data_IF_849553685430
#
_entry.id   IF_849553685430
#
_cell.length_a   1.000
_cell.length_b   1.000
_cell.length_c   1.000
_cell.angle_alpha   90.00
_cell.angle_beta   90.00
_cell.angle_gamma   90.00
#
_symmetry.space_group_name_H-M   'P 1'
#
loop_
_entity.id
_entity.type
_entity.pdbx_description
1 polymer ?
#
# COMPACT_ATOMS: atom_id res chain seq x y z
N UNK A 1 13.00 -17.56 45.98
CA UNK A 1 14.29 -18.28 45.15
C UNK A 1 15.31 -16.87 45.15
N UNK A 2 16.28 -17.28 46.14
CA UNK A 2 17.19 -15.84 45.72
C UNK A 2 18.20 -15.77 44.14
N UNK A 3 18.35 -14.86 43.86
CA UNK A 3 18.78 -14.74 42.30
C UNK A 3 20.64 -14.83 42.81
N UNK A 4 21.05 -15.72 41.64
CA UNK A 4 22.13 -15.82 41.44
C UNK A 4 23.30 -14.69 41.65
N UNK A 5 22.98 -13.51 40.97
CA UNK A 5 23.65 -12.27 41.02
C UNK A 5 22.12 -11.69 40.69
N UNK A 6 22.29 -9.94 41.48
CA UNK A 6 21.46 -8.96 41.04
C UNK A 6 22.28 -7.51 41.13
N UNK A 7 22.41 -6.85 39.87
CA UNK A 7 23.48 -5.50 39.94
C UNK A 7 23.33 -4.78 40.71
N UNK A 8 23.65 -3.66 41.50
CA UNK A 8 23.56 -2.83 42.74
C UNK A 8 23.44 -1.40 42.10
N UNK A 9 24.18 -1.37 40.40
CA UNK A 9 24.07 0.10 39.93
C UNK A 9 24.02 -0.14 38.45
N UNK A 10 24.49 0.96 37.85
CA UNK A 10 24.34 0.94 36.61
C UNK A 10 25.48 1.93 36.16
N UNK A 11 26.68 1.47 35.06
CA UNK A 11 27.86 2.82 35.61
C UNK A 11 28.07 2.74 33.98
N UNK A 12 28.72 3.84 33.75
CA UNK A 12 29.07 4.63 32.39
C UNK A 12 30.17 4.23 31.88
N UNK A 13 30.24 3.44 30.72
CA UNK A 13 31.85 3.17 30.35
C UNK A 13 32.29 3.84 28.96
N UNK A 14 33.26 4.54 28.54
CA UNK A 14 33.78 4.87 27.04
C UNK A 14 33.33 3.73 25.92
N UNK A 15 32.71 4.23 25.39
CA UNK A 15 33.14 2.91 24.19
C UNK A 15 34.03 1.91 23.82
N UNK A 16 35.21 2.93 23.75
CA UNK A 16 36.41 2.36 23.53
C UNK A 16 37.10 1.50 24.37
N UNK A 17 36.21 1.02 25.88
CA UNK A 17 36.46 0.29 26.67
C UNK A 17 36.13 -1.37 26.36
N UNK A 18 34.79 -1.13 25.51
CA UNK A 18 34.16 -2.25 25.15
C UNK A 18 34.44 -3.13 23.96
N UNK A 19 34.76 -4.24 24.41
CA UNK A 19 35.68 -5.17 23.52
C UNK A 19 34.84 -5.96 22.90
N UNK A 20 34.32 -6.01 21.86
CA UNK A 20 33.55 -7.14 21.07
C UNK A 20 34.04 -8.34 21.18
N UNK A 21 33.18 -9.38 21.34
CA UNK A 21 33.47 -10.62 21.79
C UNK A 21 33.68 -11.52 20.28
N UNK A 22 35.02 -11.99 20.26
CA UNK A 22 35.15 -12.40 18.65
C UNK A 22 34.60 -13.65 17.93
N UNK A 23 33.62 -14.35 19.05
CA UNK A 23 33.57 -15.68 18.62
C UNK A 23 32.16 -15.50 18.57
N UNK A 24 31.24 -14.00 18.48
CA UNK A 24 29.63 -13.69 18.68
C UNK A 24 28.76 -14.52 17.22
N UNK A 25 28.21 -15.06 17.76
CA UNK A 25 27.42 -16.44 16.80
C UNK A 25 26.45 -15.33 16.39
N UNK A 26 25.76 -14.09 16.72
CA UNK A 26 25.25 -13.62 16.03
C UNK A 26 25.52 -12.21 15.04
N UNK A 27 24.93 -11.89 14.28
CA UNK A 27 25.58 -11.10 13.25
C UNK A 27 24.60 -10.15 13.42
N UNK A 28 25.29 -8.56 13.12
CA UNK A 28 24.19 -7.37 12.92
C UNK A 28 24.39 -6.80 11.72
N UNK A 29 23.53 -6.99 10.85
CA UNK A 29 23.77 -6.07 9.60
C UNK A 29 23.58 -4.81 9.29
N UNK A 30 24.09 -3.92 8.57
CA UNK A 30 23.65 -2.47 7.91
C UNK A 30 22.39 -2.15 8.82
N UNK A 31 21.23 -2.51 8.38
CA UNK A 31 20.10 -2.18 8.14
C UNK A 31 19.68 -2.13 9.86
N UNK A 32 19.80 -3.81 10.09
CA UNK A 32 19.55 -3.82 11.91
C UNK A 32 19.87 -3.06 12.32
N UNK A 33 21.78 -2.12 12.29
CA UNK A 33 22.06 -1.49 13.14
C UNK A 33 21.76 0.03 12.96
N UNK A 34 21.16 0.50 11.91
CA UNK A 34 20.38 1.46 11.35
C UNK A 34 18.99 1.74 12.49
N UNK A 35 18.14 0.42 12.23
CA UNK A 35 17.04 0.68 12.92
C UNK A 35 16.93 0.42 14.59
N UNK A 36 18.17 0.24 15.12
CA UNK A 36 18.42 0.35 16.50
C UNK A 36 18.93 2.04 16.82
N UNK A 37 19.37 2.12 15.74
CA UNK A 37 20.09 3.50 15.92
C UNK A 37 18.41 4.31 15.99
N UNK A 38 17.69 4.36 15.18
CA UNK A 38 16.79 5.03 15.08
C UNK A 38 15.68 4.99 16.31
N UNK A 39 15.21 3.58 16.66
CA UNK A 39 15.34 3.80 17.98
C UNK A 39 15.33 4.28 19.30
N UNK A 40 17.09 4.13 18.96
CA UNK A 40 17.98 4.39 20.34
C UNK A 40 18.16 5.79 20.12
N UNK A 41 17.76 6.57 18.88
CA UNK A 41 17.49 8.50 19.28
C UNK A 41 16.34 8.63 19.36
N UNK A 42 15.02 8.11 19.62
CA UNK A 42 13.60 8.14 19.92
C UNK A 42 13.35 8.11 21.18
N UNK A 43 13.76 6.44 21.79
CA UNK A 43 13.28 6.14 23.05
C UNK A 43 14.66 6.30 23.75
N UNK A 44 15.92 6.87 23.57
CA UNK A 44 16.83 6.78 24.17
C UNK A 44 17.40 5.16 24.42
N UNK A 45 18.41 5.30 25.49
CA UNK A 45 19.45 4.16 25.62
C UNK A 45 18.46 3.69 26.61
N UNK A 46 17.31 2.30 26.65
CA UNK A 46 16.70 1.66 27.45
C UNK A 46 17.27 0.90 27.92
N UNK A 47 18.46 -0.22 27.33
CA UNK A 47 18.48 -1.74 28.25
C UNK A 47 20.38 -1.01 28.64
N UNK A 48 20.71 -1.34 29.45
CA UNK A 48 22.27 -1.26 29.65
C UNK A 48 23.07 -2.34 28.99
N UNK A 49 24.59 -1.96 28.32
CA UNK A 49 24.90 -3.57 27.89
C UNK A 49 25.67 -4.20 29.14
N UNK A 50 25.58 -5.47 28.93
CA UNK A 50 26.18 -6.34 29.72
C UNK A 50 27.46 -7.04 29.34
N UNK A 51 28.64 -6.71 30.45
CA UNK A 51 30.32 -6.74 29.83
C UNK A 51 30.52 -7.51 31.18
N UNK A 52 32.16 -7.79 30.66
CA UNK A 52 33.00 -8.62 31.76
C UNK A 52 33.93 -7.58 32.87
N UNK A 53 34.43 -7.90 33.65
CA UNK A 53 35.23 -7.11 34.69
C UNK A 53 36.56 -6.22 33.53
N UNK A 54 36.81 -7.27 32.49
CA UNK A 54 37.95 -6.84 31.66
C UNK A 54 37.28 -6.09 30.31
N UNK A 55 35.67 -5.57 30.26
CA UNK A 55 35.55 -5.19 29.53
C UNK A 55 35.24 -5.65 28.24
N UNK A 56 35.08 -7.31 28.02
CA UNK A 56 34.50 -8.04 27.17
C UNK A 56 33.03 -8.03 27.01
N UNK A 57 32.48 -7.84 25.89
CA UNK A 57 30.77 -7.68 25.79
C UNK A 57 30.47 -9.44 25.81
N UNK A 58 29.22 -9.12 27.11
CA UNK A 58 28.62 -10.57 26.63
C UNK A 58 27.03 -10.16 26.29
N UNK A 59 26.76 -9.04 26.29
CA UNK A 59 25.47 -8.34 25.85
C UNK A 59 25.07 -7.18 25.39
N UNK A 60 24.94 -7.01 24.28
CA UNK A 60 24.57 -5.61 23.78
C UNK A 60 24.89 -4.75 22.24
N UNK A 61 25.81 -5.83 21.53
CA UNK A 61 27.01 -5.80 20.56
C UNK A 61 25.95 -4.89 19.35
N UNK A 62 24.52 -5.21 19.14
CA UNK A 62 24.30 -4.19 18.25
C UNK A 62 23.83 -2.28 19.08
N UNK A 63 23.84 -2.25 20.13
CA UNK A 63 23.73 -1.01 20.79
C UNK A 63 25.05 -0.27 20.64
N UNK A 64 25.61 -0.87 21.30
CA UNK A 64 27.13 -0.22 20.86
C UNK A 64 27.60 0.15 19.39
N UNK A 65 27.04 -0.69 18.22
CA UNK A 65 27.18 -0.23 17.36
C UNK A 65 26.13 0.76 16.99
N UNK A 66 25.06 0.81 17.22
CA UNK A 66 24.50 1.61 16.67
C UNK A 66 24.21 3.00 17.57
N UNK A 67 25.20 3.19 18.64
CA UNK A 67 25.49 4.37 19.59
C UNK A 67 26.59 4.60 18.55
N UNK A 68 27.92 3.94 18.24
CA UNK A 68 28.87 4.24 17.49
C UNK A 68 28.42 5.31 16.15
N UNK A 69 27.13 4.60 15.80
CA UNK A 69 26.42 5.38 14.42
C UNK A 69 25.97 6.69 14.91
N UNK A 70 25.49 6.59 16.14
CA UNK A 70 24.77 7.73 16.28
C UNK A 70 25.88 8.57 17.12
N UNK A 71 26.92 8.42 17.21
CA UNK A 71 28.27 9.48 17.57
C UNK A 71 28.17 9.75 19.08
N UNK A 72 27.52 8.36 19.49
CA UNK A 72 28.00 8.79 21.35
C UNK A 72 29.21 8.00 21.91
N UNK A 73 30.04 8.38 22.57
CA UNK A 73 31.16 8.34 23.35
C UNK A 73 31.05 7.42 24.69
N UNK A 74 29.76 6.94 25.48
CA UNK A 74 29.55 6.22 26.70
C UNK A 74 28.95 5.42 26.42
N UNK A 75 28.62 4.39 26.86
CA UNK A 75 26.95 3.25 26.91
C UNK A 75 26.84 2.78 28.69
N UNK A 76 25.67 2.89 28.67
CA UNK A 76 25.57 2.20 30.23
C UNK A 76 26.09 1.16 30.34
N UNK A 77 26.52 0.40 31.40
CA UNK A 77 27.38 -1.52 31.44
C UNK A 77 26.46 -1.83 32.80
N UNK A 78 26.27 -3.25 32.58
CA UNK A 78 26.18 -3.60 34.39
C UNK A 78 27.20 -4.64 33.94
N UNK A 79 28.07 -4.73 35.15
CA UNK A 79 29.41 -5.58 34.90
C UNK A 79 29.02 -6.88 35.44
N UNK A 80 29.05 -7.68 35.19
CA UNK A 80 28.94 -9.25 35.11
C UNK A 80 30.37 -10.43 35.80
N UNK A 81 30.77 -10.00 36.72
CA UNK A 81 32.45 -9.95 36.97
C UNK A 81 32.13 -11.79 37.92
N UNK A 82 30.85 -12.11 38.52
CA UNK A 82 30.53 -12.94 39.10
C UNK A 82 30.42 -14.50 37.90
N UNK A 83 30.20 -14.24 36.64
CA UNK A 83 30.26 -15.22 35.78
C UNK A 83 31.89 -15.66 35.43
N UNK A 84 31.95 -17.47 35.56
CA UNK A 84 32.93 -17.96 34.63
C UNK A 84 32.90 -17.56 33.27
N UNK A 85 34.08 -17.60 32.63
CA UNK A 85 34.17 -17.39 31.00
C UNK A 85 33.54 -18.80 30.42
N UNK A 86 33.19 -19.77 30.91
CA UNK A 86 31.61 -20.71 30.79
C UNK A 86 30.50 -20.30 30.76
N UNK A 87 30.36 -19.57 31.52
CA UNK A 87 28.87 -18.92 32.12
C UNK A 87 29.07 -17.53 31.32
N UNK A 88 29.70 -16.97 30.80
CA UNK A 88 29.57 -15.71 29.78
C UNK A 88 29.35 -16.74 28.34
N UNK A 89 29.93 -17.16 28.12
CA UNK A 89 29.61 -18.18 26.43
C UNK A 89 28.28 -18.98 26.51
N UNK A 90 28.09 -19.58 28.06
CA UNK A 90 26.28 -19.45 27.87
C UNK A 90 25.77 -19.11 27.92
N UNK A 91 25.65 -17.21 28.25
CA UNK A 91 24.80 -16.54 28.52
C UNK A 91 24.69 -16.06 27.60
N UNK A 92 26.06 -15.45 26.58
CA UNK A 92 25.55 -14.90 25.37
C UNK A 92 24.64 -15.96 24.07
N UNK A 93 24.54 -17.33 24.01
CA UNK A 93 23.57 -18.12 23.72
C UNK A 93 22.10 -17.74 24.16
N UNK A 94 22.14 -17.73 25.50
CA UNK A 94 20.70 -17.86 25.98
C UNK A 94 20.34 -16.51 26.05
N UNK A 95 20.90 -15.41 25.75
CA UNK A 95 20.88 -14.14 25.94
C UNK A 95 19.43 -13.76 24.20
N UNK A 96 20.58 -14.83 23.34
CA UNK A 96 19.98 -14.42 21.99
C UNK A 96 18.93 -15.44 21.74
N UNK A 97 19.00 -16.23 21.50
CA UNK A 97 17.73 -17.80 22.10
C UNK A 97 16.87 -17.26 23.20
N UNK A 98 16.73 -16.75 23.94
CA UNK A 98 15.69 -16.87 24.75
C UNK A 98 14.73 -15.59 24.48
N UNK A 99 15.10 -14.26 23.95
CA UNK A 99 14.63 -13.19 23.36
C UNK A 99 13.89 -13.62 22.01
N UNK A 100 14.40 -15.00 21.31
CA UNK A 100 13.53 -15.46 20.13
C UNK A 100 12.63 -16.31 20.60
N UNK A 101 12.11 -16.96 21.64
CA UNK A 101 11.00 -17.87 22.38
C UNK A 101 10.04 -17.47 22.14
N UNK A 102 9.86 -16.14 22.61
CA UNK A 102 8.41 -15.40 22.91
C UNK A 102 7.97 -15.69 21.13
N UNK A 103 6.22 -15.60 21.85
CA UNK A 103 5.29 -15.77 20.62
C UNK A 103 4.49 -14.55 20.78
N UNK A 104 4.26 -13.77 19.97
CA UNK A 104 2.98 -12.44 20.03
C UNK A 104 1.63 -13.06 19.96
N UNK A 105 0.92 -12.69 20.98
CA UNK A 105 -0.62 -12.71 20.90
C UNK A 105 -1.01 -11.42 19.71
N UNK A 106 -1.39 -12.31 18.24
CA UNK A 106 -1.38 -11.15 16.88
C UNK A 106 -2.86 -10.61 17.26
N UNK A 107 -4.06 -11.25 18.19
CA UNK A 107 -4.68 -9.87 18.07
C UNK A 107 -4.62 -8.96 19.21
N UNK A 108 -4.15 -9.09 20.06
CA UNK A 108 -3.45 -8.20 21.05
C UNK A 108 -2.20 -6.99 20.01
N UNK A 109 -1.60 -7.44 19.41
CA UNK A 109 -0.52 -6.66 18.96
C UNK A 109 -1.35 -5.83 18.08
N UNK A 110 -1.90 -6.67 17.33
CA UNK A 110 -2.89 -5.62 15.90
C UNK A 110 -3.53 -4.55 16.81
N UNK A 111 -4.56 -5.08 17.39
CA UNK A 111 -5.47 -3.74 18.38
C UNK A 111 -4.29 -2.61 18.76
N UNK A 112 -2.91 -2.90 19.31
CA UNK A 112 -1.68 -2.08 19.46
C UNK A 112 -1.72 -1.33 18.88
N UNK A 113 -1.20 -2.17 17.41
CA UNK A 113 -0.67 -1.29 16.34
C UNK A 113 -1.73 -0.22 15.63
N UNK A 114 -2.70 -0.43 15.55
CA UNK A 114 -3.60 0.48 15.32
C UNK A 114 -4.34 1.50 15.61
N UNK A 115 -4.02 1.06 17.42
CA UNK A 115 -3.93 2.66 18.37
C UNK A 115 -2.99 3.46 18.20
N UNK A 116 -1.72 2.72 18.02
CA UNK A 116 -0.58 3.67 17.97
C UNK A 116 -0.14 4.34 16.17
N UNK A 117 -1.11 4.11 15.59
CA UNK A 117 -1.11 4.37 14.16
C UNK A 117 -2.70 5.51 14.08
N UNK A 118 -3.38 5.77 15.00
CA UNK A 118 -4.90 6.16 15.17
C UNK A 118 -3.99 7.60 15.85
N UNK A 119 -2.88 7.33 16.77
CA UNK A 119 -1.99 8.54 17.21
C UNK A 119 -1.00 8.93 16.86
N UNK A 120 -1.00 8.87 15.10
CA UNK A 120 0.17 9.24 14.40
C UNK A 120 1.88 8.80 14.57
N UNK A 121 1.74 7.78 15.58
CA UNK A 121 2.90 7.32 15.53
C UNK A 121 3.61 6.97 14.85
N UNK A 122 5.28 7.30 14.65
CA UNK A 122 5.85 6.29 13.54
C UNK A 122 6.32 4.76 13.72
N UNK A 123 5.56 3.89 13.05
CA UNK A 123 5.27 2.47 13.25
C UNK A 123 6.60 1.95 12.59
N UNK A 124 7.49 2.49 11.68
CA UNK A 124 9.17 2.14 11.28
C UNK A 124 9.95 1.73 12.75
N UNK A 125 9.45 2.46 13.78
CA UNK A 125 10.35 2.70 14.91
C UNK A 125 10.22 1.42 15.80
N UNK A 126 9.07 0.68 15.88
CA UNK A 126 8.59 -0.68 16.42
C UNK A 126 9.49 -2.24 16.11
N UNK A 127 10.57 -2.00 15.14
CA UNK A 127 11.60 -3.06 15.12
C UNK A 127 10.78 -3.94 13.88
N UNK A 128 9.29 -4.00 13.44
CA UNK A 128 8.74 -4.80 12.23
C UNK A 128 9.21 -4.11 10.69
N UNK A 129 9.08 -5.07 9.58
CA UNK A 129 9.17 -4.79 8.52
C UNK A 129 8.27 -3.95 7.94
N UNK A 130 8.14 -3.52 6.98
CA UNK A 130 6.57 -2.91 6.65
C UNK A 130 5.75 -4.17 5.75
N UNK A 131 5.98 -5.19 5.55
CA UNK A 131 5.04 -6.29 5.37
C UNK A 131 4.56 -6.80 6.49
N UNK A 132 5.25 -7.23 7.47
CA UNK A 132 4.48 -7.25 8.86
C UNK A 132 3.80 -6.75 9.42
N UNK A 133 3.82 -5.42 9.53
CA UNK A 133 2.90 -4.30 9.93
C UNK A 133 1.68 -4.50 9.42
N UNK A 134 1.95 -4.35 7.94
CA UNK A 134 0.53 -4.18 6.86
C UNK A 134 -0.31 -5.64 7.57
N UNK A 135 0.69 -6.83 7.50
CA UNK A 135 -0.04 -8.07 7.83
C UNK A 135 -0.45 -8.02 9.27
N UNK A 136 -0.41 -7.46 10.07
CA UNK A 136 -0.53 -7.32 11.70
C UNK A 136 -1.72 -6.29 11.83
N UNK A 137 -1.75 -5.20 11.04
CA UNK A 137 -2.68 -4.24 10.87
C UNK A 137 -3.94 -4.88 9.94
N UNK A 138 -3.88 -5.25 9.20
CA UNK A 138 -4.69 -6.27 8.45
C UNK A 138 -5.17 -7.61 9.40
N UNK A 139 -5.16 -7.81 10.50
CA UNK A 139 -5.40 -9.26 11.20
C UNK A 139 -7.00 -8.91 11.82
N UNK A 140 -7.45 -9.81 11.38
CA UNK A 140 -8.91 -10.31 11.97
C UNK A 140 -9.00 -11.36 13.18
N UNK A 141 -9.16 -11.47 14.09
CA UNK A 141 -9.71 -12.26 15.00
C UNK A 141 -10.25 -13.25 14.16
N UNK A 142 -9.88 -14.81 14.31
CA UNK A 142 -11.14 -16.04 13.71
C UNK A 142 -11.61 -16.05 14.84
N UNK A 143 -13.11 -15.77 15.07
CA UNK A 143 -13.63 -16.12 16.12
C UNK A 143 -14.34 -17.35 16.56
N UNK A 144 -14.18 -17.69 17.53
CA UNK A 144 -14.29 -19.48 18.07
C UNK A 144 -16.11 -19.87 17.18
N UNK A 145 -15.84 -21.09 16.25
CA UNK A 145 -16.74 -21.78 15.79
C UNK A 145 -18.47 -21.54 16.15
N UNK A 146 -19.13 -20.36 15.39
CA UNK A 146 -20.33 -20.66 15.03
C UNK A 146 -20.56 -21.14 13.73
N UNK A 147 -20.95 -21.99 13.02
CA UNK A 147 -21.45 -22.57 11.62
C UNK A 147 -22.07 -21.43 11.21
N UNK A 148 -22.29 -20.33 11.27
CA UNK A 148 -23.24 -19.53 10.28
C UNK A 148 -22.49 -18.24 9.25
N UNK A 149 -22.94 -18.59 8.29
CA UNK A 149 -21.73 -18.33 7.15
C UNK A 149 -21.87 -16.93 7.01
N UNK A 150 -21.48 -16.18 7.65
CA UNK A 150 -20.88 -14.73 7.47
C UNK A 150 -19.73 -14.93 7.46
N UNK A 151 -19.17 -15.01 6.40
CA UNK A 151 -17.50 -14.38 6.23
C UNK A 151 -17.52 -12.94 6.31
N UNK A 152 -16.45 -12.44 7.20
CA UNK A 152 -16.39 -11.01 7.51
C UNK A 152 -17.03 -10.35 6.27
N UNK A 153 -17.62 -9.35 6.30
CA UNK A 153 -17.89 -8.64 5.27
C UNK A 153 -16.81 -7.72 5.43
N UNK A 154 -16.00 -7.47 4.67
CA UNK A 154 -15.84 -6.05 4.14
C UNK A 154 -16.65 -5.12 3.73
N UNK A 155 -17.48 -4.12 4.43
CA UNK A 155 -18.21 -3.29 4.46
C UNK A 155 -18.67 -3.22 3.15
N UNK A 156 -19.61 -3.30 2.41
CA UNK A 156 -19.74 -3.18 0.91
C UNK A 156 -19.10 -1.85 0.51
N UNK A 157 -18.13 -1.91 -0.47
CA UNK A 157 -17.16 -0.57 -0.69
C UNK A 157 -18.60 0.06 -2.00
N UNK A 158 -19.19 1.09 -1.26
CA UNK A 158 -20.26 1.88 -1.96
C UNK A 158 -19.36 3.27 -2.57
N UNK A 159 -19.72 2.52 -3.71
CA UNK A 159 -19.06 3.65 -4.80
C UNK A 159 -20.77 4.38 -5.10
N UNK A 160 -20.40 6.14 -4.82
CA UNK A 160 -21.55 6.86 -5.42
C UNK A 160 -21.88 6.80 -7.00
N UNK A 161 -23.38 6.81 -7.48
CA UNK A 161 -23.23 7.16 -8.74
C UNK A 161 -22.78 8.37 -9.47
N UNK A 162 -21.96 8.33 -10.41
CA UNK A 162 -21.63 9.08 -11.06
C UNK A 162 -22.42 10.73 -11.15
N UNK A 163 -22.43 12.19 -10.49
CA UNK A 163 -23.16 12.93 -10.94
C UNK A 163 -23.50 13.44 -12.06
N UNK A 164 -24.75 13.61 -12.69
CA UNK A 164 -25.50 14.17 -14.26
C UNK A 164 -24.46 15.58 -14.25
N UNK A 165 -24.15 16.47 -13.24
CA UNK A 165 -23.76 17.54 -13.39
C UNK A 165 -22.45 17.65 -12.68
N UNK A 166 -21.13 17.20 -12.79
CA UNK A 166 -19.90 17.29 -12.05
C UNK A 166 -19.43 18.54 -11.42
N UNK A 167 -19.22 18.66 -9.91
CA UNK A 167 -18.55 19.92 -9.98
C UNK A 167 -17.08 20.22 -10.22
N UNK A 168 -16.11 19.31 -10.50
CA UNK A 168 -15.03 19.10 -11.37
C UNK A 168 -14.76 19.44 -12.70
N UNK A 169 -14.08 20.22 -13.15
CA UNK A 169 -14.10 20.52 -14.67
C UNK A 169 -12.31 20.29 -15.17
N UNK A 170 -12.26 19.48 -16.42
CA UNK A 170 -10.95 19.79 -16.99
C UNK A 170 -9.91 20.13 -16.41
N UNK A 171 -8.93 19.79 -16.06
CA UNK A 171 -7.80 21.03 -15.69
C UNK A 171 -7.97 20.86 -13.66
N UNK A 172 -8.55 20.53 -13.56
CA UNK A 172 -8.67 20.97 -11.84
C UNK A 172 -8.36 19.60 -11.24
N UNK A 173 -6.75 19.99 -10.29
CA UNK A 173 -6.00 19.46 -9.64
C UNK A 173 -6.66 19.24 -7.92
N UNK A 174 -6.74 17.80 -7.90
CA UNK A 174 -7.65 18.04 -6.36
C UNK A 174 -6.67 17.10 -5.12
N UNK A 175 -6.14 17.72 -4.31
CA UNK A 175 -5.14 17.28 -3.21
C UNK A 175 -5.83 16.54 -2.10
N UNK A 176 -5.38 15.17 -1.91
CA UNK A 176 -6.56 14.59 -1.40
C UNK A 176 -5.48 13.71 -0.04
N UNK A 177 -5.16 14.48 0.82
CA UNK A 177 -4.23 14.24 1.78
C UNK A 177 -3.09 14.39 0.98
N UNK A 178 -2.05 13.41 0.83
CA UNK A 178 -0.89 12.80 0.52
C UNK A 178 -0.69 12.87 -1.04
N UNK A 179 -2.53 12.27 -1.65
CA UNK A 179 -2.64 11.79 -2.24
C UNK A 179 -2.95 13.10 -3.82
N UNK A 180 -3.03 12.68 -4.75
CA UNK A 180 -3.21 14.15 -6.16
C UNK A 180 -3.93 13.42 -7.38
N UNK A 181 -5.11 14.03 -7.51
CA UNK A 181 -6.26 13.31 -8.48
C UNK A 181 -6.44 14.48 -9.63
N UNK A 182 -5.51 14.60 -10.83
CA UNK A 182 -5.84 15.30 -11.70
C UNK A 182 -7.11 14.85 -12.73
N UNK A 183 -8.06 16.19 -12.90
CA UNK A 183 -9.27 16.00 -13.87
C UNK A 183 -7.97 16.47 -15.23
N UNK A 184 -8.11 15.22 -15.83
CA UNK A 184 -7.12 15.34 -17.25
C UNK A 184 -6.68 14.03 -17.81
N UNK A 185 -5.60 14.29 -18.79
CA UNK A 185 -5.45 13.69 -20.27
C UNK A 185 -4.51 12.41 -20.18
N UNK A 186 -4.47 11.23 -19.29
CA UNK A 186 -3.36 10.39 -19.22
C UNK A 186 -2.06 10.33 -20.39
N UNK A 187 -2.18 10.61 -21.46
CA UNK A 187 -1.75 10.40 -22.76
C UNK A 187 -0.70 12.25 -23.10
N UNK A 188 -1.59 13.38 -22.47
CA UNK A 188 -0.75 14.13 -22.30
C UNK A 188 0.76 13.96 -21.35
N UNK A 189 1.31 14.09 -22.13
CA UNK A 189 2.82 14.73 -21.47
C UNK A 189 2.76 15.78 -20.64
N UNK A 190 1.99 17.16 -21.08
CA UNK A 190 2.00 18.58 -20.00
C UNK A 190 0.54 17.54 -18.87
N UNK A 191 -0.48 16.91 -18.64
CA UNK A 191 -0.90 16.62 -17.52
C UNK A 191 -0.11 16.21 -16.89
N UNK A 192 0.26 14.99 -17.61
CA UNK A 192 1.58 14.44 -16.13
C UNK A 192 1.89 15.02 -15.73
N UNK A 193 3.44 15.69 -16.23
CA UNK A 193 3.90 16.77 -15.87
C UNK A 193 3.61 17.12 -14.77
N UNK A 194 1.88 17.88 -14.62
CA UNK A 194 1.30 18.70 -13.65
C UNK A 194 1.09 18.03 -12.86
N UNK A 195 0.54 17.19 -12.77
CA UNK A 195 -0.07 15.60 -11.95
C UNK A 195 1.54 14.95 -11.21
N UNK A 196 2.56 15.28 -11.14
CA UNK A 196 3.46 14.40 -10.96
C UNK A 196 4.81 15.61 -10.49
N UNK A 197 4.16 17.00 -10.77
CA UNK A 197 5.17 18.04 -10.18
C UNK A 197 6.40 17.70 -9.41
N UNK A 198 7.32 16.98 -10.60
CA UNK A 198 8.61 16.79 -10.38
C UNK A 198 9.43 15.06 -10.00
N UNK A 199 8.19 14.76 -9.23
CA UNK A 199 8.20 13.87 -8.55
C UNK A 199 8.08 11.99 -9.66
N UNK A 200 8.58 11.08 -9.16
CA UNK A 200 8.73 9.99 -10.08
C UNK A 200 7.94 8.38 -9.39
N UNK A 201 6.81 7.64 -9.87
CA UNK A 201 6.54 7.00 -9.22
C UNK A 201 7.67 5.33 -9.58
N UNK A 202 7.80 4.30 -8.49
CA UNK A 202 8.26 3.24 -8.51
C UNK A 202 7.10 2.41 -8.89
N UNK A 203 5.82 2.45 -9.06
CA UNK A 203 4.99 1.72 -9.21
C UNK A 203 4.18 2.49 -9.86
N UNK A 204 3.94 2.19 -11.18
CA UNK A 204 2.53 1.53 -12.41
C UNK A 204 2.18 0.84 -12.59
N UNK A 205 0.84 0.76 -11.95
CA UNK A 205 -0.30 0.10 -11.77
C UNK A 205 -1.88 0.09 -12.04
N UNK A 206 -1.73 -0.09 -13.15
CA UNK A 206 -3.27 0.40 -13.89
C UNK A 206 -3.98 -0.86 -14.43
N UNK A 207 -5.62 -0.35 -14.70
CA UNK A 207 -6.72 -0.83 -15.33
C UNK A 207 -7.16 0.20 -16.58
N UNK A 208 -6.55 0.24 -17.45
CA UNK A 208 -6.97 1.10 -18.73
C UNK A 208 -8.05 0.71 -19.69
N UNK A 209 -9.03 1.38 -20.75
CA UNK A 209 -9.88 0.86 -21.14
C UNK A 209 -9.73 -0.31 -21.95
N UNK A 210 -10.03 -1.57 -22.19
CA UNK A 210 -9.79 -2.63 -22.89
C UNK A 210 -9.83 -2.48 -24.31
N UNK A 211 -10.50 -1.57 -24.65
CA UNK A 211 -10.81 -1.33 -26.17
C UNK A 211 -11.78 -3.04 -26.74
N UNK A 212 -12.67 -3.29 -25.89
CA UNK A 212 -13.33 -4.71 -26.51
C UNK A 212 -15.01 -4.32 -26.77
N UNK A 213 -14.94 -3.20 -26.93
CA UNK A 213 -16.64 -2.56 -27.62
C UNK A 213 -17.43 -2.88 -26.43
N UNK A 214 -17.25 -2.74 -25.22
CA UNK A 214 -18.72 -3.11 -24.17
C UNK A 214 -19.56 -2.45 -24.42
N UNK A 215 -20.71 -2.66 -24.96
CA UNK A 215 -21.64 -1.53 -25.04
C UNK A 215 -22.64 -2.39 -23.32
N UNK A 216 -22.67 -3.15 -22.55
CA UNK A 216 -23.30 -3.34 -21.49
C UNK A 216 -24.54 -4.56 -22.28
N UNK A 217 -24.55 -4.50 -23.30
CA UNK A 217 -25.26 -5.76 -24.60
C UNK A 217 -25.59 -7.11 -24.29
N UNK A 218 -23.91 -7.41 -23.75
CA UNK A 218 -23.26 -8.62 -23.58
C UNK A 218 -23.45 -9.83 -22.75
N UNK A 219 -24.56 -9.42 -22.14
CA UNK A 219 -25.17 -10.20 -20.95
C UNK A 219 -26.18 -10.66 -21.79
N UNK A 220 -27.05 -11.89 -20.71
CA UNK A 220 -28.33 -12.60 -21.00
C UNK A 220 -29.23 -11.92 -20.64
N UNK A 221 -30.26 -11.38 -21.53
CA UNK A 221 -31.31 -10.65 -21.17
C UNK A 221 -32.55 -10.38 -19.68
N UNK A 222 -31.98 -11.23 -18.58
CA UNK A 222 -32.08 -11.36 -17.18
C UNK A 222 -32.21 -10.64 -16.30
N UNK A 223 -31.03 -9.29 -16.37
CA UNK A 223 -30.41 -8.56 -15.47
C UNK A 223 -30.86 -6.70 -16.16
N UNK A 224 -31.11 -6.00 -15.20
CA UNK A 224 -30.91 -4.42 -15.39
C UNK A 224 -30.35 -4.22 -16.40
N UNK A 225 -30.81 -3.37 -17.39
CA UNK A 225 -30.21 -2.18 -18.70
C UNK A 225 -28.96 -1.63 -17.86
N UNK A 226 -27.38 -1.50 -18.45
CA UNK A 226 -27.08 -0.42 -18.04
C UNK A 226 -26.43 -0.01 -18.84
N UNK A 227 -27.13 -0.08 -20.03
CA UNK A 227 -26.56 1.13 -21.18
C UNK A 227 -26.56 2.56 -21.13
N UNK A 228 -27.63 2.65 -20.45
CA UNK A 228 -28.04 4.07 -19.65
C UNK A 228 -26.73 4.79 -18.95
N UNK A 229 -25.80 3.71 -18.22
CA UNK A 229 -24.59 4.46 -17.64
C UNK A 229 -23.47 4.70 -18.96
N UNK A 230 -23.32 4.07 -19.72
CA UNK A 230 -22.22 4.06 -21.05
C UNK A 230 -22.58 5.21 -22.11
N UNK A 231 -23.16 6.17 -21.54
CA UNK A 231 -23.57 7.58 -22.37
C UNK A 231 -22.35 7.98 -23.13
N UNK A 232 -21.09 7.11 -23.29
CA UNK A 232 -19.92 7.65 -24.05
C UNK A 232 -19.27 6.37 -23.80
N UNK A 233 -19.20 5.62 -24.88
CA UNK A 233 -18.00 4.45 -25.12
C UNK A 233 -16.07 5.05 -25.18
N UNK A 234 -15.80 4.82 -24.01
CA UNK A 234 -14.19 5.06 -24.36
C UNK A 234 -13.65 3.79 -24.48
N UNK A 235 -14.57 2.65 -24.38
CA UNK A 235 -14.24 1.26 -24.65
C UNK A 235 -14.20 1.14 -26.40
N UNK A 236 -13.95 2.10 -26.76
CA UNK A 236 -13.93 1.62 -28.79
C UNK A 236 -12.54 0.77 -29.41
N UNK A 237 -12.46 -0.40 -29.99
CA UNK A 237 -11.83 -1.34 -30.31
C UNK A 237 -10.90 -0.32 -31.50
N UNK A 238 -11.57 0.93 -32.05
CA UNK A 238 -11.27 1.74 -32.60
C UNK A 238 -9.74 2.72 -32.56
N UNK A 239 -10.02 3.02 -31.48
CA UNK A 239 -8.78 2.90 -30.39
C UNK A 239 -7.43 2.36 -30.77
N UNK A 240 -7.39 1.43 -30.95
CA UNK A 240 -6.33 0.60 -31.22
C UNK A 240 -5.06 0.79 -30.25
N UNK A 241 -4.20 0.71 -30.43
CA UNK A 241 -2.67 0.55 -30.01
C UNK A 241 -2.40 1.95 -29.65
N UNK A 242 -2.66 3.34 -29.80
CA UNK A 242 -2.45 4.22 -29.97
C UNK A 242 -2.72 5.12 -28.61
N UNK A 243 -3.78 4.77 -28.06
CA UNK A 243 -4.18 5.05 -26.94
C UNK A 243 -2.95 4.68 -26.01
N UNK A 244 -2.41 3.43 -25.68
CA UNK A 244 -1.27 2.34 -25.31
C UNK A 244 -0.16 3.38 -25.46
N UNK A 245 0.15 3.12 -26.51
CA UNK A 245 1.19 3.85 -26.79
C UNK A 245 1.25 5.02 -26.19
N UNK A 246 0.20 6.21 -26.41
CA UNK A 246 0.18 7.10 -25.34
C UNK A 246 0.24 7.36 -23.88
N UNK A 247 -0.19 6.75 -23.38
CA UNK A 247 -0.29 7.19 -22.01
C UNK A 247 1.27 6.16 -21.39
N UNK A 248 1.68 4.83 -22.26
CA UNK A 248 2.69 4.51 -21.35
C UNK A 248 4.31 5.48 -21.99
N UNK A 249 4.00 6.46 -23.33
CA UNK A 249 4.78 7.00 -23.82
C UNK A 249 5.19 8.41 -22.44
N UNK A 250 4.09 8.45 -22.01
CA UNK A 250 3.93 10.24 -21.04
C UNK A 250 3.89 9.34 -20.21
N UNK A 251 3.96 7.99 -19.31
CA UNK A 251 4.36 7.47 -18.58
C UNK A 251 5.61 7.53 -17.99
N UNK A 252 6.47 6.95 -19.23
CA UNK A 252 8.12 6.53 -19.19
C UNK A 252 8.47 8.31 -19.38
N UNK A 253 8.18 8.71 -19.65
CA UNK A 253 8.80 10.30 -20.21
C UNK A 253 8.63 11.30 -18.07
N UNK A 254 7.43 11.26 -17.88
CA UNK A 254 7.38 11.71 -16.69
C UNK A 254 6.81 11.57 -15.65
N UNK A 255 6.48 10.49 -15.60
CA UNK A 255 5.76 9.53 -14.18
C UNK A 255 6.71 8.73 -13.59
N UNK A 256 7.21 7.45 -14.19
CA UNK A 256 7.42 6.28 -13.52
C UNK A 256 9.22 6.81 -13.43
N UNK A 257 9.97 6.06 -12.10
CA UNK A 257 11.32 5.76 -12.35
C UNK A 257 11.80 4.68 -13.17
N UNK A 258 13.32 4.42 -13.54
CA UNK A 258 13.52 3.94 -14.51
C UNK A 258 13.74 2.37 -14.10
N UNK A 259 13.85 2.55 -13.15
CA UNK A 259 13.08 0.93 -11.99
C UNK A 259 12.13 0.59 -11.74
N UNK A 260 10.72 1.31 -12.46
CA UNK A 260 9.62 1.01 -11.96
C UNK A 260 9.15 0.02 -12.49
N UNK A 261 8.03 -1.09 -11.38
CA UNK A 261 7.43 -1.84 -11.62
C UNK A 261 5.96 -1.39 -12.35
N UNK A 262 5.81 -2.15 -13.40
CA UNK A 262 4.70 -2.10 -14.15
C UNK A 262 3.92 -3.17 -14.08
N UNK A 263 2.49 -3.05 -14.15
CA UNK A 263 1.26 -3.44 -13.70
C UNK A 263 0.26 -3.08 -14.06
N UNK A 264 0.33 -4.34 -15.74
CA UNK A 264 -1.65 -3.10 -16.98
C UNK A 264 -2.34 -4.97 -16.89
N UNK A 265 -4.05 -4.28 -16.15
CA UNK A 265 -4.91 -5.26 -16.37
C UNK A 265 -5.27 -5.07 -17.73
N UNK A 266 -5.80 -6.25 -18.25
CA UNK A 266 -6.34 -6.48 -19.66
C UNK A 266 -7.13 -7.41 -19.99
N UNK A 267 -7.79 -7.28 -21.37
CA UNK A 267 -8.08 -8.33 -21.84
C UNK A 267 -7.86 -9.19 -22.10
N UNK A 268 -8.19 -10.52 -22.44
CA UNK A 268 -7.02 -11.23 -22.77
C UNK A 268 -7.08 -11.71 -24.66
N UNK A 269 -8.13 -10.96 -25.19
CA UNK A 269 -8.07 -10.43 -26.20
C UNK A 269 -6.81 -9.47 -26.87
N UNK A 270 -6.52 -8.53 -26.33
CA UNK A 270 -5.69 -7.66 -26.05
C UNK A 270 -3.91 -7.87 -25.96
N UNK A 271 -3.58 -9.31 -25.12
CA UNK A 271 -2.76 -9.43 -24.92
C UNK A 271 -1.28 -8.91 -25.67
N UNK A 272 -0.85 -9.46 -26.99
CA UNK A 272 -0.01 -9.07 -27.91
C UNK A 272 0.24 -7.89 -28.35
N UNK A 273 -1.25 -6.60 -27.86
CA UNK A 273 -0.91 -5.75 -28.39
C UNK A 273 -0.38 -5.20 -27.07
N UNK A 274 -1.22 -4.62 -26.17
CA UNK A 274 0.06 -4.70 -25.05
C UNK A 274 1.15 -4.57 -24.71
N UNK A 275 1.58 -5.96 -24.86
CA UNK A 275 3.11 -6.60 -25.10
C UNK A 275 3.77 -5.65 -26.10
N UNK A 276 3.63 -5.62 -26.70
CA UNK A 276 4.00 -5.05 -27.90
C UNK A 276 4.00 -3.10 -27.87
N UNK A 277 3.40 -2.47 -26.81
CA UNK A 277 3.63 -1.14 -26.90
C UNK A 277 4.65 -1.21 -25.70
N UNK A 278 4.80 -2.19 -24.36
CA UNK A 278 5.35 -2.30 -23.97
C UNK A 278 6.85 -2.42 -24.40
N UNK A 279 7.18 -3.66 -25.11
CA UNK A 279 8.56 -3.91 -25.91
C UNK A 279 8.62 -2.23 -26.64
N UNK A 280 7.94 -1.75 -27.33
CA UNK A 280 8.56 0.08 -27.69
C UNK A 280 8.85 0.86 -27.06
N UNK A 281 8.82 0.43 -25.60
CA UNK A 281 8.62 1.91 -24.49
C UNK A 281 9.92 1.46 -23.93
N UNK A 282 10.64 0.53 -24.45
CA UNK A 282 12.09 -0.28 -23.81
C UNK A 282 11.48 -1.53 -22.66
N UNK A 283 10.14 -1.78 -22.59
CA UNK A 283 9.76 -2.93 -21.62
C UNK A 283 9.95 -4.13 -22.11
N UNK A 284 9.56 -5.00 -20.95
CA UNK A 284 9.44 -6.52 -21.61
C UNK A 284 8.16 -7.01 -20.56
N UNK A 285 7.46 -7.82 -21.17
CA UNK A 285 6.04 -8.50 -19.91
C UNK A 285 7.63 -9.78 -19.56
N UNK A 286 7.43 -9.81 -17.76
CA UNK A 286 7.82 -10.53 -17.07
C UNK A 286 6.97 -12.04 -16.49
N UNK A 287 5.71 -11.63 -16.18
CA UNK A 287 5.19 -12.36 -15.93
C UNK A 287 3.52 -12.14 -15.82
N UNK A 288 2.74 -12.83 -16.04
CA UNK A 288 1.15 -12.79 -16.24
C UNK A 288 0.89 -13.20 -14.98
N UNK A 289 -0.08 -12.40 -14.44
CA UNK A 289 -0.75 -12.24 -13.29
C UNK A 289 -2.45 -12.80 -13.31
N UNK A 290 -2.49 -13.44 -12.78
CA UNK A 290 -4.32 -13.93 -12.79
C UNK A 290 -5.42 -13.68 -11.76
N UNK A 291 -5.85 -12.84 -11.88
CA UNK A 291 -7.06 -12.56 -10.89
C UNK A 291 -7.96 -14.10 -11.22
N UNK A 292 -8.18 -14.58 -9.65
CA UNK A 292 -9.02 -15.69 -9.99
C UNK A 292 -10.25 -15.09 -9.21
N UNK A 293 -11.43 -15.44 -9.79
CA UNK A 293 -12.79 -15.02 -9.31
C UNK A 293 -13.89 -15.99 -8.24
N UNK A 294 -14.66 -15.75 -7.73
CA UNK A 294 -15.24 -16.59 -6.99
C UNK A 294 -16.06 -17.88 -7.69
N UNK A 295 -16.56 -16.79 -8.65
CA UNK A 295 -17.88 -17.12 -9.91
C UNK A 295 -17.50 -16.94 -10.82
N UNK A 296 -17.55 -17.76 -12.16
CA UNK A 296 -17.02 -17.06 -13.64
C UNK A 296 -18.51 -16.15 -13.81
N UNK A 297 -18.69 -15.16 -14.59
CA UNK A 297 -19.26 -14.83 -15.31
C UNK A 297 -19.78 -15.32 -16.63
N UNK A 298 -21.31 -15.57 -16.08
CA UNK A 298 -22.43 -15.60 -17.57
C UNK A 298 -22.34 -14.73 -19.03
N UNK A 299 -21.72 -15.06 -19.41
CA UNK A 299 -21.19 -14.44 -21.27
C UNK A 299 -22.41 -14.90 -22.17
N UNK A 300 -21.68 -14.87 -23.26
CA UNK A 300 -22.25 -15.75 -24.53
C UNK A 300 -21.01 -16.60 -25.07
N UNK A 301 -19.80 -16.75 -24.22
CA UNK A 301 -18.50 -17.29 -24.76
C UNK A 301 -18.47 -18.84 -24.14
N UNK A 302 -17.59 -19.54 -25.05
CA UNK A 302 -17.70 -21.48 -24.73
C UNK A 302 -17.60 -21.84 -23.46
N UNK A 303 -16.78 -20.72 -22.46
CA UNK A 303 -16.32 -20.72 -21.23
C UNK A 303 -16.64 -19.54 -20.15
N UNK A 304 -17.07 -20.21 -19.02
CA UNK A 304 -17.13 -18.46 -18.08
C UNK A 304 -15.97 -18.20 -17.82
N UNK A 305 -15.97 -16.74 -17.67
CA UNK A 305 -14.74 -16.06 -17.64
C UNK A 305 -14.75 -15.58 -15.81
N UNK A 306 -13.41 -16.51 -15.52
CA UNK A 306 -13.68 -16.77 -13.84
C UNK A 306 -12.59 -15.98 -13.77
N UNK A 307 -11.54 -14.93 -14.65
CA UNK A 307 -10.81 -14.84 -14.19
C UNK A 307 -10.72 -13.20 -15.40
N UNK A 308 -9.11 -12.88 -14.62
CA UNK A 308 -9.02 -11.93 -15.59
C UNK A 308 -7.51 -11.40 -15.53
N UNK A 309 -6.62 -11.56 -16.53
CA UNK A 309 -5.31 -11.20 -16.80
C UNK A 309 -4.89 -9.63 -16.28
N UNK A 310 -3.20 -9.68 -15.82
CA UNK A 310 -2.65 -8.50 -15.43
C UNK A 310 -1.22 -8.77 -16.20
N UNK A 311 -1.19 -8.41 -16.83
CA UNK A 311 0.69 -8.12 -17.10
C UNK A 311 1.64 -7.19 -16.00
N UNK A 312 2.52 -8.06 -15.43
CA UNK A 312 3.78 -7.48 -14.64
C UNK A 312 5.41 -7.72 -15.66
N UNK A 313 5.63 -6.25 -15.44
CA UNK A 313 7.28 -6.30 -16.59
C UNK A 313 7.85 -5.08 -15.43
N UNK A 314 8.93 -5.12 -16.30
CA UNK A 314 9.62 -3.75 -16.23
C UNK A 314 10.38 -3.17 -17.47
N UNK A 315 11.18 -1.57 -17.05
CA UNK A 315 12.31 -1.49 -18.46
C UNK A 315 13.60 -1.78 -17.98
N UNK A 316 13.80 -2.44 -19.25
CA UNK A 316 15.51 -2.81 -18.95
C UNK A 316 16.31 -1.88 -19.40
N UNK A 317 17.48 -1.82 -18.48
CA UNK A 317 17.79 -2.97 -17.65
C UNK A 317 17.30 -3.33 -15.97
N UNK A 318 16.82 -2.26 -15.51
CA UNK A 318 16.91 -1.93 -14.18
C UNK A 318 15.26 -2.50 -13.52
N UNK A 319 15.66 -3.97 -13.24
CA UNK A 319 14.89 -4.94 -11.97
C UNK A 319 14.41 -3.97 -11.02
N UNK A 320 13.08 -3.92 -10.56
CA UNK A 320 11.71 -2.92 -9.29
C UNK A 320 12.93 -3.81 -8.23
N UNK A 321 12.90 -2.74 -7.55
CA UNK A 321 13.16 -3.19 -6.20
C UNK A 321 11.44 -4.34 -5.70
N UNK A 322 12.30 -5.15 -4.84
CA UNK A 322 11.26 -6.26 -3.88
C UNK A 322 10.88 -5.30 -2.56
N UNK A 323 10.44 -4.97 -1.69
CA UNK A 323 10.16 -4.58 -0.40
C UNK A 323 9.20 -5.81 0.75
N UNK A 324 8.82 -6.47 -0.29
CA UNK A 324 7.92 -7.60 0.82
C UNK A 324 8.89 -8.94 0.15
N UNK A 325 8.98 -9.41 1.73
CA UNK A 325 10.15 -10.79 1.99
C UNK A 325 9.40 -11.99 1.26
N UNK A 326 7.61 -12.11 1.30
CA UNK A 326 6.83 -13.32 0.93
C UNK A 326 6.74 -13.03 -0.98
N UNK A 327 6.71 -14.06 -1.10
CA UNK A 327 7.15 -14.63 -2.72
C UNK A 327 5.59 -15.12 -3.02
N UNK A 328 4.73 -14.67 -3.62
CA UNK A 328 3.33 -14.70 -4.11
C UNK A 328 3.18 -15.34 -4.98
N UNK A 329 2.56 -16.45 -5.38
CA UNK A 329 1.55 -16.90 -6.64
C UNK A 329 1.25 -16.00 -7.82
N UNK A 330 1.57 -16.08 -8.91
CA UNK A 330 0.99 -15.82 -10.23
C UNK A 330 -0.73 -15.70 -9.97
N UNK A 331 -1.12 -16.38 -9.61
CA UNK A 331 -2.87 -16.39 -9.18
C UNK A 331 -3.07 -16.00 -7.63
N UNK A 332 -3.78 -15.02 -8.09
CA UNK A 332 -4.71 -14.24 -6.91
C UNK A 332 -6.20 -14.56 -6.63
N UNK A 333 -6.74 -15.18 -5.56
CA UNK A 333 -7.83 -15.71 -5.64
C UNK A 333 -8.03 -14.21 -4.65
N UNK A 334 -8.82 -13.39 -5.01
CA UNK A 334 -9.85 -12.19 -4.43
C UNK A 334 -11.01 -12.04 -4.53
N UNK A 335 -11.44 -12.46 -3.64
CA UNK A 335 -13.07 -12.85 -3.13
C UNK A 335 -13.51 -11.27 -4.33
N UNK A 336 -14.59 -11.87 -5.34
CA UNK A 336 -15.79 -10.90 -5.82
C UNK A 336 -16.71 -10.17 -5.19
N UNK A 337 -17.07 -8.97 -4.79
CA UNK A 337 -17.96 -8.60 -3.99
C UNK A 337 -19.14 -9.25 -3.83
N UNK A 338 -19.87 -9.94 -2.79
CA UNK A 338 -21.16 -10.76 -2.57
C UNK A 338 -22.23 -9.18 -3.37
N UNK A 339 -23.34 -10.56 -3.57
CA UNK A 339 -24.26 -9.92 -4.46
C UNK A 339 -25.07 -8.59 -3.96
N UNK A 340 -25.26 -8.83 -2.96
CA UNK A 340 -25.64 -7.82 -1.40
C UNK A 340 -25.10 -6.51 -1.49
N UNK A 341 -23.67 -6.43 -1.89
CA UNK A 341 -22.50 -5.97 -1.72
C UNK A 341 -21.77 -5.26 -2.90
N UNK A 342 -22.49 -5.45 -3.90
CA UNK A 342 -21.89 -4.74 -5.28
C UNK A 342 -22.43 -3.46 -4.80
N UNK A 343 -21.17 -2.10 -5.46
CA UNK A 343 -21.39 -0.84 -5.65
C UNK A 343 -22.41 -0.64 -6.76
N UNK A 344 -23.32 0.03 -7.35
CA UNK A 344 -23.61 0.42 -8.49
C UNK A 344 -22.44 1.14 -9.61
N UNK A 345 -21.64 -0.03 -9.91
CA UNK A 345 -20.70 0.21 -10.66
C UNK A 345 -20.42 -0.91 -11.58
N UNK A 346 -19.95 -1.09 -12.65
CA UNK A 346 -19.89 -2.41 -13.32
C UNK A 346 -18.93 -3.10 -13.46
N UNK A 347 -17.79 -2.96 -13.04
CA UNK A 347 -16.73 -3.70 -12.45
C UNK A 347 -15.30 -3.19 -12.08
N UNK A 348 -16.13 -3.33 -10.08
CA UNK A 348 -15.34 -2.96 -9.18
C UNK A 348 -14.08 -3.88 -8.40
N UNK A 349 -12.70 -3.58 -8.78
CA UNK A 349 -11.51 -4.55 -8.61
C UNK A 349 -11.83 -4.24 -7.31
N UNK A 350 -11.56 -5.55 -6.77
CA UNK A 350 -10.85 -5.33 -5.17
C UNK A 350 -9.57 -4.61 -4.62
N UNK A 351 -9.80 -3.77 -4.19
CA UNK A 351 -8.68 -3.26 -3.60
C UNK A 351 -7.86 -3.44 -3.50
N UNK A 352 -7.36 -4.74 -3.06
CA UNK A 352 -5.87 -5.79 -3.01
C UNK A 352 -5.41 -6.11 -4.82
N UNK A 353 -6.42 -5.79 -5.29
CA UNK A 353 -6.33 -5.78 -6.89
C UNK A 353 -5.02 -5.13 -7.10
N UNK A 354 -5.04 -3.91 -6.28
CA UNK A 354 -3.64 -2.66 -6.44
C UNK A 354 -3.03 -2.56 -5.66
N UNK A 355 -3.26 -3.07 -4.27
CA UNK A 355 -2.64 -3.29 -2.64
C UNK A 355 -1.23 -4.09 -2.91
N UNK A 356 -1.58 -5.33 -3.38
CA UNK A 356 -0.90 -6.18 -3.45
C UNK A 356 0.81 -5.70 -3.85
N UNK A 357 0.87 -5.07 -5.35
CA UNK A 357 1.53 -4.47 -6.29
C UNK A 357 1.95 -3.59 -5.09
N UNK A 358 1.63 -2.21 -4.46
CA UNK A 358 2.34 -1.76 -3.54
C UNK A 358 2.42 -2.39 -2.58
N UNK A 359 2.30 -2.95 -1.85
CA UNK A 359 3.54 -3.63 -0.68
C UNK A 359 4.57 -4.64 -1.16
N UNK A 360 4.54 -5.45 -2.92
CA UNK A 360 5.45 -6.01 -3.44
C UNK A 360 6.25 -5.19 -3.57
N UNK A 361 6.11 -3.58 -4.30
CA UNK A 361 7.64 -2.81 -4.93
C UNK A 361 7.37 -1.38 -3.99
N UNK A 362 6.36 -1.00 -2.96
CA UNK A 362 6.52 0.43 -2.89
C UNK A 362 6.90 0.66 -1.13
N UNK A 363 8.00 1.06 -1.21
CA UNK A 363 7.73 1.05 0.68
C UNK A 363 7.14 2.35 0.98
N UNK A 364 6.37 2.79 2.49
CA UNK A 364 5.49 3.23 2.91
C UNK A 364 5.88 4.78 2.74
N UNK A 365 4.85 5.06 2.69
CA UNK A 365 4.95 6.85 2.03
C UNK A 365 5.82 6.90 0.58
N UNK A 366 5.77 6.04 -0.20
CA UNK A 366 6.36 5.43 -1.27
C UNK A 366 5.47 6.11 -2.43
N UNK A 367 5.63 6.38 -3.64
CA UNK A 367 5.00 6.71 -4.67
C UNK A 367 4.22 5.91 -5.78
N UNK A 368 3.25 6.22 -5.83
CA UNK A 368 2.28 5.56 -7.04
C UNK A 368 1.87 6.10 -8.10
N UNK A 369 1.51 5.68 -9.46
CA UNK A 369 1.48 6.31 -10.71
C UNK A 369 0.02 5.59 -11.33
N UNK A 370 -0.92 6.37 -10.85
CA UNK A 370 -2.64 5.60 -11.31
C UNK A 370 -3.13 6.80 -13.22
N UNK A 371 -2.82 6.48 -14.52
CA UNK A 371 -3.74 6.93 -15.32
C UNK A 371 -4.53 6.95 -15.76
N UNK A 372 -5.49 5.99 -14.85
CA UNK A 372 -7.10 5.64 -15.22
C UNK A 372 -7.99 5.24 -13.74
N UNK A 373 -8.31 6.21 -13.31
CA UNK A 373 -8.00 6.81 -12.08
C UNK A 373 -9.81 6.03 -11.52
N UNK A 374 -10.62 6.20 -12.58
CA UNK A 374 -12.10 5.93 -12.34
C UNK A 374 -12.56 6.34 -10.97
N UNK A 375 -13.26 5.32 -10.70
CA UNK A 375 -13.91 5.48 -8.95
C UNK A 375 -12.60 6.10 -7.78
N UNK A 376 -11.56 6.27 -8.16
CA UNK A 376 -10.36 6.33 -7.36
C UNK A 376 -10.04 5.43 -6.59
N UNK A 377 -9.93 3.88 -6.90
CA UNK A 377 -9.94 2.30 -6.22
C UNK A 377 -8.90 2.39 -5.56
N UNK A 378 -7.83 3.00 -6.43
CA UNK A 378 -6.17 2.92 -6.08
C UNK A 378 -5.66 3.55 -5.34
N UNK A 379 -6.49 4.99 -5.51
CA UNK A 379 -6.55 5.76 -4.42
C UNK A 379 -7.07 5.48 -3.06
N UNK A 380 -8.16 4.86 -2.70
CA UNK A 380 -8.29 4.08 -1.29
C UNK A 380 -7.06 2.94 -1.13
N UNK A 381 -6.89 1.96 -2.36
CA UNK A 381 -5.98 1.18 -1.69
C UNK A 381 -4.37 2.00 -1.28
N UNK A 382 -4.14 3.35 -1.83
CA UNK A 382 -2.93 4.15 -1.77
C UNK A 382 -3.25 4.08 -0.06
N UNK A 383 -4.22 5.17 0.34
CA UNK A 383 -4.47 5.25 1.60
C UNK A 383 -4.59 4.45 3.02
N UNK A 384 -5.27 2.68 2.18
CA UNK A 384 -5.04 1.66 3.62
C UNK A 384 -3.67 0.89 3.77
N UNK A 385 -2.84 1.41 2.33
CA UNK A 385 -1.68 1.17 2.63
C UNK A 385 -0.59 1.88 3.35
N UNK A 386 -0.86 3.22 3.22
CA UNK A 386 0.07 4.32 3.52
C UNK A 386 1.12 4.52 2.56
N UNK A 387 0.48 4.59 1.15
CA UNK A 387 1.38 4.82 0.08
C UNK A 387 0.73 5.77 -0.60
N UNK A 388 1.25 7.15 -1.23
CA UNK A 388 1.10 8.40 -2.16
C UNK A 388 0.42 7.64 -2.96
N UNK A 389 -0.35 7.88 -3.70
CA UNK A 389 -0.85 7.55 -5.58
C UNK A 389 -1.68 8.83 -5.82
N UNK A 390 -0.48 9.34 -7.44
CA UNK A 390 -0.81 10.51 -8.28
C UNK A 390 -1.49 9.57 -9.35
N UNK A 391 -2.66 10.63 -9.31
CA UNK A 391 -4.09 9.78 -10.40
C UNK A 391 -4.45 10.48 -10.89
N UNK A 392 -4.89 10.05 -12.39
CA UNK A 392 -5.36 10.68 -13.37
C UNK A 392 -6.73 10.19 -13.50
N UNK A 393 -7.97 11.30 -14.05
CA UNK A 393 -9.20 10.63 -14.71
C UNK A 393 -9.10 11.82 -15.92
N UNK A 394 -9.75 11.31 -16.70
CA UNK A 394 -10.43 12.10 -18.04
C UNK A 394 -12.23 12.36 -17.59
N UNK A 395 -13.13 11.71 -17.15
CA UNK A 395 -14.25 12.33 -16.67
C UNK A 395 -14.27 12.82 -15.30
N UNK A 396 -14.95 13.84 -15.70
CA UNK A 396 -14.90 14.79 -14.01
C UNK A 396 -16.10 14.50 -13.50
N UNK A 397 -17.12 13.73 -13.35
CA UNK A 397 -18.01 12.85 -13.00
C UNK A 397 -17.37 11.78 -12.06
N UNK A 398 -16.01 11.30 -12.59
CA UNK A 398 -15.42 9.97 -11.87
C UNK A 398 -14.76 10.94 -11.03
N UNK A 399 -14.36 11.86 -11.21
CA UNK A 399 -13.00 12.70 -10.09
C UNK A 399 -13.95 12.90 -8.87
N UNK A 400 -15.33 13.83 -9.31
CA UNK A 400 -16.36 13.59 -8.13
C UNK A 400 -16.38 13.25 -7.50
N UNK A 401 -16.63 11.97 -8.10
CA UNK A 401 -17.23 10.44 -6.98
C UNK A 401 -15.53 9.71 -6.54
N UNK A 402 -14.83 9.62 -6.60
CA UNK A 402 -13.00 9.20 -6.28
C UNK A 402 -12.59 10.16 -4.97
N UNK A 403 -13.06 12.04 -5.07
CA UNK A 403 -12.87 13.12 -4.07
C UNK A 403 -13.74 12.47 -3.16
N UNK A 404 -15.08 12.47 -3.37
CA UNK A 404 -16.34 11.91 -2.30
C UNK A 404 -15.99 10.39 -1.70
N UNK A 405 -15.63 9.76 -2.22
CA UNK A 405 -15.51 8.19 -1.45
C UNK A 405 -14.14 8.63 -0.66
N UNK A 406 -12.79 9.30 -0.89
CA UNK A 406 -12.37 9.41 -0.41
C UNK A 406 -12.31 9.97 1.38
N UNK A 407 -12.91 11.06 0.97
CA UNK A 407 -13.51 12.28 2.04
C UNK A 407 -14.31 11.59 2.81
N UNK A 408 -15.32 10.12 2.34
CA UNK A 408 -16.13 9.48 3.35
C UNK A 408 -15.11 8.71 4.00
N UNK A 409 -14.07 7.88 3.42
CA UNK A 409 -13.47 6.89 4.26
C UNK A 409 -12.79 8.14 5.39
N UNK A 410 -12.30 9.10 5.26
CA UNK A 410 -11.14 9.49 5.75
C UNK A 410 -11.27 10.94 6.36
N UNK A 411 -12.62 10.74 6.63
CA UNK A 411 -12.88 12.49 6.99
C UNK A 411 -12.63 13.50 6.68
N UNK A 412 -11.55 13.28 5.82
CA UNK A 412 -10.16 15.03 5.58
C UNK A 412 -11.12 15.72 4.45
N UNK A 413 -11.05 16.59 3.69
CA UNK A 413 -11.28 17.60 2.75
C UNK A 413 -10.68 17.38 1.83
N UNK A 414 -11.16 17.64 0.44
CA UNK A 414 -9.90 17.50 -0.59
C UNK A 414 -10.40 19.12 -0.82
N UNK A 415 -8.62 19.31 -1.70
CA UNK A 415 -8.42 21.01 -1.60
C UNK A 415 -7.76 20.95 -2.94
N UNK A 416 -9.12 21.70 -3.63
CA UNK A 416 -8.04 22.47 -5.51
C UNK A 416 -6.79 23.23 -4.99
N UNK A 417 -6.20 22.62 -6.02
CA UNK A 417 -4.58 23.00 -6.03
C UNK A 417 -4.82 24.31 -6.62
N UNK A 418 -4.14 25.38 -6.54
CA UNK A 418 -3.80 26.88 -6.98
C UNK A 418 -4.73 27.91 -6.31
N UNK A 419 -5.56 27.67 -5.53
CA UNK A 419 -6.37 28.69 -4.67
C UNK A 419 -7.01 27.68 -2.94
N UNK A 420 -7.04 26.24 -3.50
CA UNK A 420 -6.77 25.99 -1.92
C UNK A 420 -8.26 25.82 -0.94
N UNK A 421 -9.23 25.73 -2.21
CA UNK A 421 -10.80 26.22 -1.74
C UNK A 421 -10.81 24.48 -1.14
N UNK A 422 -11.72 24.25 -0.77
CA UNK A 422 -12.46 22.70 -0.26
C UNK A 422 -13.05 22.31 -1.31
N UNK A 423 -13.38 20.80 -1.72
CA UNK A 423 -14.45 20.31 -2.65
C UNK A 423 -15.91 21.11 -2.53
N UNK A 424 -16.57 21.20 -1.25
CA UNK A 424 -17.67 21.63 -0.98
C UNK A 424 -17.56 22.80 -1.33
N UNK A 425 -17.09 23.91 -1.18
CA UNK A 425 -16.61 25.46 -1.67
C UNK A 425 -17.09 25.20 -2.93
N UNK A 426 -16.35 24.45 -3.58
CA UNK A 426 -16.14 24.56 -5.27
C UNK A 426 -17.34 23.58 -5.86
N UNK A 427 -18.02 22.90 -5.59
CA UNK A 427 -19.48 22.09 -5.65
C UNK A 427 -20.47 23.17 -5.42
N UNK A 428 -20.45 23.93 -4.50
CA UNK A 428 -21.39 25.25 -3.64
C UNK A 428 -20.65 26.60 -4.46
N UNK A 429 -19.96 26.84 -5.03
CA UNK A 429 -19.85 27.84 -6.25
C UNK A 429 -20.35 27.32 -7.17
N UNK A 430 -20.13 26.33 -7.95
CA UNK A 430 -20.22 25.88 -9.60
C UNK A 430 -21.50 25.29 -9.70
N UNK A 431 -22.18 24.74 -8.92
CA UNK A 431 -23.24 24.05 -8.70
C UNK A 431 -24.94 24.94 -8.18
N UNK A 432 -24.38 25.98 -7.65
CA UNK A 432 -25.29 26.63 -6.55
C UNK A 432 -25.67 25.73 -5.27
N UNK A 433 -26.40 26.29 -4.83
CA UNK A 433 -26.59 26.06 -3.18
C UNK A 433 -27.77 25.03 -3.34
N UNK A 434 -28.08 24.15 -4.59
CA UNK A 434 -29.00 23.31 -4.68
C UNK A 434 -28.69 21.63 -5.40
N UNK A 435 -28.47 20.97 -4.05
CA UNK A 435 -29.25 19.74 -3.92
C UNK A 435 -29.05 19.11 -2.34
N UNK A 436 -30.35 18.91 -1.63
CA UNK A 436 -30.61 18.80 -0.75
C UNK A 436 -28.82 17.73 -0.27
N UNK A 437 -28.41 17.45 1.67
CA UNK A 437 -28.12 16.81 2.16
C UNK A 437 -29.11 15.10 2.34
N UNK A 438 -28.15 14.46 1.94
CA UNK A 438 -29.02 13.10 2.59
C UNK A 438 -29.70 13.15 3.74
N UNK A 439 -31.33 12.54 3.66
CA UNK A 439 -32.40 13.03 5.03
C UNK A 439 -31.85 12.24 5.87
N UNK A 440 -31.82 13.02 7.30
CA UNK A 440 -31.02 12.53 8.62
C UNK A 440 -31.97 10.95 8.46
N UNK A 441 -31.24 9.86 8.90
CA UNK A 441 -32.00 8.21 9.44
C UNK A 441 -32.89 8.54 10.24
N UNK A 442 -34.00 7.68 9.85
CA UNK A 442 -35.45 7.78 10.76
C UNK A 442 -34.54 7.43 12.32
N UNK A 443 -35.04 8.25 13.02
CA UNK A 443 -35.22 7.34 14.86
C UNK A 443 -35.75 6.06 14.79
N UNK A 444 -34.88 5.22 15.90
CA UNK A 444 -35.72 3.91 16.23
C UNK A 444 -36.62 4.10 17.37
N UNK A 445 -38.04 3.87 16.57
CA UNK A 445 -39.15 3.68 17.00
C UNK A 445 -39.42 2.89 18.31
N UNK A 446 -39.24 3.95 19.73
CA UNK A 446 -39.18 2.94 21.37
C UNK A 446 -40.10 1.64 21.04
#
# INVERSE_FOLDING_TARGET
MTLAFAPERIEMWPLSRLQPYARNAKVHGADQVAKIAASMAEFGWTVPCLVGEDGELIAGHGRVLAATQLGLTEAPVIVLGHLTEAQRRAYRIADNKLTELGSWDEALLSAELNDLLAEDFDLSLVGFSDGELDKLLAFVPEGDGEEDGTGGSVPPVTIPEPPRNPASRTGDLWILGDHRLLCGDSTSAADVRRLMNGERAILFATDPPYLVDYDGSNHPTRNKDWSASYGTTWDDSSQGAELYDGFIAAAVAEAITEDAAWYCWHASRRQAMLEACWEKAGAFVHQQIIWVKDRGVLTRSHYLWKHEPCFMGWRRPNRPPKVAEETLPSTWALPSFAKDDRPDHPTPKPLDAFGIPMRQHVARGGLCYEPFSGSGSQIMAGEANGRRVFAMEISPAYVDVAVERWQAETGRDAILDGDGRTFAQVRTERLGATLAAPAPHPEPAA
#
